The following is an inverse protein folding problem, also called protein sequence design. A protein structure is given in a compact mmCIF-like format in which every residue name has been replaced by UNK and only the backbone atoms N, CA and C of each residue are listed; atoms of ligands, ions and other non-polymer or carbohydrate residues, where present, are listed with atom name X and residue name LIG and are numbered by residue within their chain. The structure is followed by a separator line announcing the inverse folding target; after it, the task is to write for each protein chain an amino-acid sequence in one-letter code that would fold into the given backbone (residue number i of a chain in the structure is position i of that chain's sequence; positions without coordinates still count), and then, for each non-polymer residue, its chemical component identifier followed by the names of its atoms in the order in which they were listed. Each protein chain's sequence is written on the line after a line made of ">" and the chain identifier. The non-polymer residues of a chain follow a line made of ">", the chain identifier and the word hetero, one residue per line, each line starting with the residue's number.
data_IF_370629052316
#
_entry.id   IF_370629052316
#
_cell.length_a   1.000
_cell.length_b   1.000
_cell.length_c   1.000
_cell.angle_alpha   90.00
_cell.angle_beta   90.00
_cell.angle_gamma   90.00
#
_symmetry.space_group_name_H-M   'P 1'
#
loop_
_entity.id
_entity.type
_entity.pdbx_description
1 polymer ?
#
# COMPACT_ATOMS: atom_id res chain seq x y z
N UNK A 1 25.09 -0.88 -17.86
CA UNK A 1 26.52 -0.38 -17.42
C UNK A 1 26.16 0.01 -15.93
N UNK A 2 27.03 -1.01 -15.40
CA UNK A 2 26.81 -0.93 -13.73
C UNK A 2 27.70 -0.12 -13.19
N UNK A 3 27.06 0.92 -12.53
CA UNK A 3 27.95 2.41 -11.47
C UNK A 3 27.06 2.84 -11.10
N UNK A 4 25.95 2.74 -10.73
CA UNK A 4 25.24 3.76 -9.72
C UNK A 4 25.46 3.24 -8.09
N UNK A 5 26.58 4.21 -7.95
CA UNK A 5 27.08 4.42 -6.80
C UNK A 5 26.43 4.47 -6.07
N UNK A 6 26.15 3.80 -5.00
CA UNK A 6 25.23 4.40 -3.81
C UNK A 6 25.96 5.35 -3.02
N UNK A 7 25.57 6.57 -2.80
CA UNK A 7 26.03 7.70 -2.19
C UNK A 7 24.77 7.40 -0.70
N UNK A 8 24.94 6.69 0.16
CA UNK A 8 24.72 6.56 1.43
C UNK A 8 24.80 7.94 1.91
N UNK A 9 24.02 8.93 1.56
CA UNK A 9 23.23 10.09 2.22
C UNK A 9 23.38 9.70 3.54
N UNK A 10 24.20 10.05 4.43
CA UNK A 10 24.36 9.86 5.64
C UNK A 10 23.20 10.86 6.67
N UNK A 11 21.71 10.38 6.10
CA UNK A 11 20.81 10.77 7.10
C UNK A 11 21.53 10.14 8.47
N UNK A 12 21.00 11.78 9.41
CA UNK A 12 21.68 11.83 10.70
C UNK A 12 20.06 11.19 11.39
N UNK A 13 20.36 10.04 11.11
CA UNK A 13 19.44 8.97 11.50
C UNK A 13 19.43 9.10 13.11
N UNK A 14 18.34 9.31 13.88
CA UNK A 14 18.46 9.27 15.40
C UNK A 14 18.88 8.03 15.88
N UNK A 15 19.48 7.37 15.01
CA UNK A 15 20.15 6.14 15.44
C UNK A 15 21.62 6.54 15.88
N UNK A 16 22.26 7.66 15.06
CA UNK A 16 23.43 8.18 15.25
C UNK A 16 23.96 8.85 16.86
N UNK A 17 22.67 9.74 16.79
CA UNK A 17 22.75 10.13 18.39
C UNK A 17 22.76 9.09 20.00
N UNK A 18 22.02 8.14 19.14
CA UNK A 18 22.07 7.14 20.27
C UNK A 18 23.16 5.92 20.35
N UNK A 19 24.09 5.56 19.10
CA UNK A 19 25.22 5.00 18.98
C UNK A 19 26.46 5.77 19.80
N UNK A 20 26.12 6.94 19.32
CA UNK A 20 27.02 7.50 20.27
C UNK A 20 26.96 7.46 21.67
N UNK A 21 25.86 7.82 22.02
CA UNK A 21 25.61 8.06 23.84
C UNK A 21 26.36 6.82 24.15
N UNK A 22 25.45 5.56 23.44
CA UNK A 22 25.86 4.25 23.99
C UNK A 22 28.03 3.91 24.05
N UNK A 23 28.45 4.30 23.00
CA UNK A 23 29.71 4.54 22.97
C UNK A 23 30.19 5.05 23.75
N UNK A 24 29.98 6.10 24.41
CA UNK A 24 30.73 6.81 25.26
C UNK A 24 30.31 6.58 26.93
N UNK A 25 28.94 6.15 26.64
CA UNK A 25 28.59 5.34 28.26
C UNK A 25 29.35 3.73 28.57
N UNK A 26 29.99 3.50 27.37
CA UNK A 26 30.75 1.97 27.34
C UNK A 26 32.06 2.44 28.00
N UNK A 27 32.71 3.24 27.16
CA UNK A 27 33.85 4.03 27.22
C UNK A 27 34.27 4.17 28.95
N UNK A 28 32.67 4.99 29.45
CA UNK A 28 33.09 5.58 30.65
C UNK A 28 33.14 4.75 32.13
N UNK A 29 32.11 3.53 31.10
CA UNK A 29 32.17 2.46 32.40
C UNK A 29 33.46 1.51 32.34
N UNK A 30 34.42 1.76 31.11
CA UNK A 30 36.03 0.83 31.30
C UNK A 30 36.53 1.72 32.30
N UNK A 31 36.59 2.87 31.77
CA UNK A 31 37.39 4.03 32.94
C UNK A 31 37.16 3.75 34.29
N UNK A 32 35.81 3.59 34.73
CA UNK A 32 35.22 3.76 36.04
C UNK A 32 36.01 2.08 36.70
N UNK A 33 35.70 0.87 36.33
CA UNK A 33 36.69 -0.50 36.26
C UNK A 33 37.94 0.25 36.20
N UNK A 34 38.59 0.48 35.63
CA UNK A 34 40.24 0.44 35.89
C UNK A 34 40.43 1.42 37.04
N UNK A 35 39.57 2.49 37.15
CA UNK A 35 40.30 3.24 38.80
C UNK A 35 39.55 3.14 39.79
N UNK A 36 39.05 1.31 40.05
CA UNK A 36 38.49 1.18 40.82
C UNK A 36 37.17 1.33 41.34
N UNK A 37 36.29 2.38 40.62
CA UNK A 37 35.11 3.26 41.45
C UNK A 37 33.97 2.07 41.07
N UNK A 38 32.73 2.21 42.16
CA UNK A 38 31.95 1.25 42.37
C UNK A 38 30.72 2.07 41.33
N UNK A 39 30.61 3.19 40.34
CA UNK A 39 29.77 3.09 39.90
C UNK A 39 30.47 2.58 38.43
N UNK A 40 29.65 1.35 38.06
CA UNK A 40 29.44 0.59 36.69
C UNK A 40 28.19 0.76 36.64
N UNK A 41 27.98 0.96 34.78
CA UNK A 41 26.98 1.31 34.39
C UNK A 41 26.82 0.52 33.48
N UNK A 42 26.81 -1.23 33.22
CA UNK A 42 27.27 -1.86 32.07
C UNK A 42 25.31 -2.48 32.35
N UNK A 43 25.09 -2.65 33.31
CA UNK A 43 24.12 -3.32 33.55
C UNK A 43 22.80 -2.33 32.95
N UNK A 44 22.61 -1.07 33.12
CA UNK A 44 21.69 0.21 32.43
C UNK A 44 22.40 0.40 30.56
N UNK A 45 23.22 0.03 30.53
CA UNK A 45 23.69 -0.20 29.06
C UNK A 45 22.97 -1.38 27.98
N UNK A 46 22.86 -2.32 28.90
CA UNK A 46 22.60 -4.05 28.54
C UNK A 46 21.15 -3.54 28.17
N UNK A 47 20.83 -2.68 29.97
CA UNK A 47 19.08 -3.15 29.40
C UNK A 47 18.56 -1.89 28.67
N UNK A 48 19.35 -0.89 28.17
CA UNK A 48 18.77 0.04 27.28
C UNK A 48 18.88 -0.62 25.86
N UNK A 49 20.10 -1.56 25.49
CA UNK A 49 20.40 -1.66 24.10
C UNK A 49 19.33 -2.90 23.92
N UNK A 50 19.09 -3.60 25.10
CA UNK A 50 17.59 -4.05 24.83
C UNK A 50 16.43 -4.33 24.37
N UNK A 51 15.98 -3.22 25.32
CA UNK A 51 14.71 -1.98 25.01
C UNK A 51 14.88 -1.54 23.10
N UNK A 52 16.24 -1.22 23.03
CA UNK A 52 16.18 -0.43 21.69
C UNK A 52 16.12 -1.50 20.83
N UNK A 53 16.29 -2.33 20.95
CA UNK A 53 16.57 -3.66 19.85
C UNK A 53 15.36 -4.22 19.90
N UNK A 54 14.25 -4.08 21.38
CA UNK A 54 13.18 -4.80 20.95
C UNK A 54 11.89 -4.06 20.66
N UNK A 55 12.05 -2.63 20.32
CA UNK A 55 11.39 -1.43 20.07
C UNK A 55 11.53 -1.59 18.25
N UNK A 56 13.09 -1.62 18.32
CA UNK A 56 13.34 -1.72 16.61
C UNK A 56 12.28 -3.06 15.88
N UNK A 57 12.83 -4.38 16.69
CA UNK A 57 12.05 -5.56 16.37
C UNK A 57 10.64 -5.42 16.05
N UNK A 58 9.95 -4.85 16.84
CA UNK A 58 8.62 -4.59 17.02
C UNK A 58 8.51 -3.51 16.04
N UNK A 59 8.80 -2.32 15.65
CA UNK A 59 8.67 -1.53 14.26
C UNK A 59 8.63 -2.20 13.11
N UNK A 60 9.93 -2.77 13.10
CA UNK A 60 10.39 -3.34 12.07
C UNK A 60 8.94 -4.85 11.20
N UNK A 61 8.45 -5.30 12.41
CA UNK A 61 7.48 -6.61 12.70
C UNK A 61 6.22 -5.49 12.35
N UNK A 62 5.67 -4.61 12.63
CA UNK A 62 4.57 -3.72 12.63
C UNK A 62 5.00 -3.02 11.19
N UNK A 63 5.88 -2.96 10.16
CA UNK A 63 6.40 -2.36 9.53
C UNK A 63 5.42 -3.46 8.25
N UNK A 64 6.54 -5.13 8.26
CA UNK A 64 6.12 -6.11 7.56
C UNK A 64 4.78 -6.15 7.59
N UNK A 65 4.00 -6.35 8.31
CA UNK A 65 2.76 -6.38 8.77
C UNK A 65 1.68 -5.92 7.73
N UNK A 66 2.11 -4.12 7.89
CA UNK A 66 1.01 -2.80 7.10
C UNK A 66 1.52 -3.20 5.59
N UNK A 67 2.80 -3.69 5.00
CA UNK A 67 3.20 -4.09 3.99
C UNK A 67 2.35 -5.42 3.67
N UNK A 68 2.50 -6.11 4.03
CA UNK A 68 1.30 -7.69 3.21
C UNK A 68 0.10 -6.53 3.28
N UNK A 69 -0.81 -5.86 3.84
CA UNK A 69 -1.95 -5.50 3.58
C UNK A 69 -2.17 -4.68 2.62
N UNK A 70 -0.99 -4.11 2.11
CA UNK A 70 -0.92 -2.79 1.06
C UNK A 70 -0.45 -3.38 -0.09
N UNK A 71 -0.15 -4.86 0.00
CA UNK A 71 0.28 -5.56 -1.35
C UNK A 71 -1.56 -6.73 -1.90
N UNK A 72 -2.61 -6.12 -0.68
CA UNK A 72 -3.73 -6.97 -1.58
C UNK A 72 -3.80 -6.44 -2.85
N UNK A 73 -4.08 -7.05 -4.04
CA UNK A 73 -4.34 -5.96 -5.40
C UNK A 73 -5.83 -5.49 -4.98
N UNK A 74 -6.03 -4.03 -5.56
CA UNK A 74 -7.06 -3.54 -5.58
C UNK A 74 -8.48 -4.40 -6.40
N UNK A 75 -7.91 -4.86 -6.80
CA UNK A 75 -9.24 -5.52 -7.96
C UNK A 75 -8.74 -7.15 -7.76
N UNK A 76 -10.00 -7.57 -8.34
CA UNK A 76 -9.77 -8.49 -8.18
C UNK A 76 -9.29 -9.37 -9.76
N UNK A 77 -8.56 -10.40 -9.41
CA UNK A 77 -7.81 -11.19 -10.00
C UNK A 77 -8.51 -11.81 -10.87
N UNK A 78 -10.53 -12.45 -10.72
CA UNK A 78 -10.36 -12.90 -11.82
C UNK A 78 -11.90 -12.45 -11.80
N UNK A 79 -12.72 -12.89 -12.62
CA UNK A 79 -14.11 -12.43 -13.24
C UNK A 79 -15.16 -13.06 -13.59
N UNK A 80 -16.40 -13.01 -13.75
CA UNK A 80 -16.93 -14.07 -13.91
C UNK A 80 -18.01 -13.30 -16.03
N UNK A 81 -17.07 -13.88 -16.47
CA UNK A 81 -17.54 -13.48 -18.08
C UNK A 81 -18.95 -14.23 -18.70
N UNK A 82 -19.81 -13.41 -18.67
CA UNK A 82 -21.27 -14.23 -19.67
C UNK A 82 -21.07 -14.46 -20.95
N UNK A 83 -19.95 -15.42 -21.75
CA UNK A 83 -20.33 -15.80 -22.79
C UNK A 83 -21.48 -16.91 -23.53
N UNK A 84 -21.90 -16.79 -24.56
CA UNK A 84 -23.08 -17.49 -24.93
C UNK A 84 -24.46 -18.50 -24.29
N UNK A 85 -24.28 -17.15 -23.07
CA UNK A 85 -25.93 -17.34 -21.86
C UNK A 85 -24.50 -18.08 -20.81
N UNK A 86 -23.30 -18.81 -20.88
CA UNK A 86 -22.67 -19.52 -20.24
C UNK A 86 -21.80 -18.35 -19.31
N UNK A 87 -21.79 -18.86 -17.91
CA UNK A 87 -21.18 -17.93 -16.64
C UNK A 87 -19.12 -18.85 -16.84
N UNK A 88 -18.60 -18.08 -17.01
CA UNK A 88 -17.05 -18.58 -17.01
C UNK A 88 -16.38 -18.12 -16.32
N UNK A 89 -15.84 -18.52 -15.27
CA UNK A 89 -14.72 -17.72 -14.34
C UNK A 89 -13.59 -18.05 -14.99
N UNK A 90 -13.46 -16.56 -15.09
CA UNK A 90 -11.70 -16.52 -16.23
C UNK A 90 -10.63 -15.30 -15.03
N UNK A 91 -9.32 -15.30 -15.93
CA UNK A 91 -8.78 -14.59 -14.96
C UNK A 91 -8.85 -12.87 -15.73
N UNK A 92 -9.24 -11.88 -15.11
CA UNK A 92 -9.35 -11.02 -16.03
C UNK A 92 -8.27 -10.22 -16.97
N UNK A 93 -6.88 -10.32 -16.83
CA UNK A 93 -6.02 -10.53 -18.16
C UNK A 93 -6.74 -11.28 -19.19
N UNK A 94 -7.35 -12.27 -19.27
CA UNK A 94 -8.02 -13.11 -20.58
C UNK A 94 -9.41 -12.47 -20.84
N UNK A 95 -9.52 -11.25 -20.19
CA UNK A 95 -11.01 -10.07 -21.00
C UNK A 95 -11.16 -9.85 -22.15
N UNK A 96 -11.57 -9.45 -22.90
CA UNK A 96 -11.31 -8.27 -24.19
C UNK A 96 -12.08 -7.78 -24.49
N UNK A 97 -12.19 -6.73 -25.04
CA UNK A 97 -13.03 -5.36 -25.38
C UNK A 97 -14.24 -6.14 -25.77
N UNK A 98 -15.16 -5.32 -24.88
CA UNK A 98 -17.28 -5.77 -25.00
C UNK A 98 -16.99 -7.17 -24.43
N UNK A 99 -16.44 -8.17 -23.79
CA UNK A 99 -16.71 -9.21 -23.16
C UNK A 99 -17.65 -8.11 -21.98
N UNK A 100 -18.72 -9.26 -21.84
CA UNK A 100 -19.55 -8.93 -20.51
C UNK A 100 -19.20 -9.70 -19.44
N UNK A 101 -19.27 -8.87 -18.17
CA UNK A 101 -18.87 -9.34 -16.83
C UNK A 101 -20.71 -9.06 -16.25
N UNK A 102 -20.35 -10.35 -15.24
CA UNK A 102 -21.73 -10.42 -14.27
C UNK A 102 -20.87 -10.16 -12.61
N UNK A 103 -21.32 -8.74 -12.36
CA UNK A 103 -20.81 -8.56 -10.81
C UNK A 103 -22.25 -9.04 -9.80
N UNK A 104 -22.37 -9.62 -8.66
CA UNK A 104 -23.48 -9.68 -8.27
C UNK A 104 -23.16 -9.22 -7.01
N UNK A 105 -21.60 -9.59 -6.17
CA UNK A 105 -21.50 -8.50 -4.95
C UNK A 105 -20.14 -7.96 -5.49
N UNK A 106 -19.85 -7.50 -4.30
CA UNK A 106 -17.93 -7.23 -4.06
C UNK A 106 -17.64 -5.99 -4.65
N UNK A 107 -16.11 -5.65 -5.12
CA UNK A 107 -16.12 -5.29 -6.13
C UNK A 107 -15.82 -5.39 -7.16
N UNK A 108 -16.33 -4.29 -7.96
CA UNK A 108 -16.32 -4.52 -9.34
C UNK A 108 -14.68 -3.84 -9.94
N UNK A 109 -14.72 -5.41 -11.07
CA UNK A 109 -13.20 -5.71 -11.31
C UNK A 109 -12.93 -4.69 -12.52
N UNK A 110 -13.78 -4.04 -13.20
CA UNK A 110 -13.33 -3.65 -14.48
C UNK A 110 -14.50 -2.17 -15.24
N UNK A 111 -13.89 -1.55 -15.39
CA UNK A 111 -14.23 0.07 -16.19
C UNK A 111 -15.27 -0.08 -17.28
N UNK A 112 -16.51 0.44 -17.21
CA UNK A 112 -17.46 -0.42 -18.34
C UNK A 112 -19.08 0.11 -18.34
N UNK A 113 -19.81 -0.43 -18.84
CA UNK A 113 -21.12 0.52 -18.64
C UNK A 113 -21.92 -1.06 -18.71
N UNK A 114 -23.24 -0.85 -18.35
CA UNK A 114 -23.88 -2.10 -17.33
C UNK A 114 -24.95 -1.39 -18.96
N UNK A 115 -25.15 -2.89 -19.46
CA UNK A 115 -26.07 -3.34 -20.38
C UNK A 115 -27.21 -3.80 -19.65
N UNK A 116 -27.09 -4.75 -18.42
CA UNK A 116 -28.19 -4.97 -18.10
C UNK A 116 -28.26 -4.88 -16.11
N UNK A 117 -29.23 -4.88 -15.72
CA UNK A 117 -29.48 -5.27 -14.26
C UNK A 117 -29.57 -3.68 -13.52
N UNK A 118 -29.60 -3.62 -11.94
CA UNK A 118 -29.05 -2.77 -11.17
C UNK A 118 -28.73 -2.77 -9.92
N UNK A 119 -28.06 -2.23 -9.55
CA UNK A 119 -27.35 -2.24 -8.39
C UNK A 119 -27.14 -0.72 -7.61
N UNK A 120 -27.04 -1.10 -6.05
CA UNK A 120 -26.37 0.18 -5.31
C UNK A 120 -25.05 -0.09 -5.26
N UNK A 121 -24.31 0.76 -5.32
CA UNK A 121 -22.77 0.74 -5.65
C UNK A 121 -22.50 1.77 -4.87
N UNK A 122 -21.39 1.97 -3.88
CA UNK A 122 -20.69 2.38 -3.32
C UNK A 122 -19.55 2.70 -4.07
N UNK A 123 -19.02 4.27 -3.94
CA UNK A 123 -17.57 4.64 -4.94
C UNK A 123 -16.65 5.62 -4.06
N UNK A 124 -17.26 5.18 -2.27
CA UNK A 124 -15.69 5.92 -1.86
C UNK A 124 -14.57 5.64 -2.33
N UNK A 125 -13.62 4.70 -2.32
CA UNK A 125 -13.07 4.55 -3.11
C UNK A 125 -12.10 5.59 -4.15
N UNK A 126 -13.19 6.22 -4.19
CA UNK A 126 -13.09 6.67 -5.93
C UNK A 126 -13.13 8.57 -5.63
N UNK A 127 -14.84 8.82 -5.30
CA UNK A 127 -15.00 9.91 -4.78
C UNK A 127 -14.42 10.30 -3.41
N UNK A 128 -14.48 9.07 -2.35
CA UNK A 128 -14.35 9.86 -1.03
C UNK A 128 -15.78 10.16 -0.05
N UNK A 129 -16.87 9.56 -0.90
CA UNK A 129 -18.56 9.55 -0.19
C UNK A 129 -18.91 8.10 -0.09
N UNK A 130 -19.35 7.94 0.57
CA UNK A 130 -19.40 6.62 1.64
C UNK A 130 -21.19 6.24 1.38
N UNK A 131 -21.96 7.13 0.33
CA UNK A 131 -23.51 7.24 0.12
C UNK A 131 -23.55 6.40 -1.52
N UNK A 132 -24.24 5.00 -1.02
CA UNK A 132 -24.91 4.50 -2.09
C UNK A 132 -25.02 5.00 -3.15
N UNK A 133 -24.78 4.76 -4.56
CA UNK A 133 -25.43 5.68 -5.65
C UNK A 133 -26.42 3.68 -6.26
N UNK A 134 -27.59 4.24 -6.77
CA UNK A 134 -28.31 3.16 -7.74
C UNK A 134 -27.33 4.02 -8.71
N UNK A 135 -27.13 2.74 -9.38
CA UNK A 135 -27.13 2.27 -10.97
C UNK A 135 -27.54 1.27 -11.54
N UNK A 136 -28.48 1.85 -13.08
CA UNK A 136 -28.89 0.89 -13.44
C UNK A 136 -28.23 0.64 -15.08
N UNK A 137 -28.61 -0.17 -16.04
CA UNK A 137 -28.83 -0.10 -17.39
C UNK A 137 -28.57 1.13 -17.69
N UNK A 138 -27.48 1.65 -18.76
CA UNK A 138 -26.98 2.77 -19.55
C UNK A 138 -26.38 3.30 -18.71
N UNK A 139 -25.69 3.07 -17.38
CA UNK A 139 -24.89 3.39 -16.42
C UNK A 139 -23.52 3.39 -16.47
N UNK A 140 -22.17 4.44 -16.46
CA UNK A 140 -20.82 4.04 -16.26
C UNK A 140 -20.71 3.16 -14.80
N UNK A 141 -19.81 2.43 -14.87
CA UNK A 141 -19.19 1.89 -13.72
C UNK A 141 -18.15 1.85 -13.85
N UNK A 142 -17.41 1.52 -12.60
CA UNK A 142 -15.75 1.82 -12.63
C UNK A 142 -15.12 0.91 -11.64
N UNK A 143 -13.79 0.27 -12.00
CA UNK A 143 -13.17 -0.83 -11.74
C UNK A 143 -13.00 -0.24 -9.87
N UNK A 144 -12.88 -0.99 -8.68
CA UNK A 144 -12.36 -0.85 -7.69
C UNK A 144 -13.75 -0.46 -6.81
N UNK A 145 -15.29 0.21 -7.45
CA UNK A 145 -16.33 0.46 -6.46
C UNK A 145 -16.94 -0.97 -6.66
N UNK A 146 -17.52 -0.83 -5.13
CA UNK A 146 -18.13 -1.75 -4.37
C UNK A 146 -20.00 -2.24 -4.83
N UNK A 147 -20.16 -3.25 -5.69
CA UNK A 147 -21.27 -3.80 -5.47
C UNK A 147 -21.76 -4.07 -4.37
N UNK A 148 -22.65 -3.39 -3.65
CA UNK A 148 -23.66 -3.78 -2.57
C UNK A 148 -24.89 -4.51 -2.27
N UNK A 149 -25.41 -4.25 -3.12
CA UNK A 149 -27.02 -4.73 -3.56
C UNK A 149 -27.12 -4.96 -5.06
N UNK A 150 -27.84 -5.80 -5.45
CA UNK A 150 -28.34 -6.11 -7.01
C UNK A 150 -27.28 -6.95 -7.67
N UNK A 151 -27.60 -7.27 -8.97
CA UNK A 151 -27.04 -7.94 -9.98
C UNK A 151 -26.93 -6.94 -11.29
N UNK A 152 -25.71 -6.89 -11.63
CA UNK A 152 -25.24 -6.19 -13.14
C UNK A 152 -24.34 -6.80 -13.85
N UNK A 153 -24.85 -7.14 -15.27
CA UNK A 153 -23.95 -7.32 -16.27
C UNK A 153 -23.16 -5.81 -16.89
N UNK A 154 -21.74 -6.17 -16.88
CA UNK A 154 -21.00 -4.95 -17.51
C UNK A 154 -20.06 -5.35 -18.59
N UNK A 155 -20.24 -4.43 -19.62
CA UNK A 155 -19.75 -4.89 -21.16
C UNK A 155 -18.21 -3.90 -20.71
N UNK A 156 -17.42 -4.66 -20.65
CA UNK A 156 -16.06 -4.24 -20.22
C UNK A 156 -15.55 -3.23 -21.17
N UNK A 157 -15.13 -2.19 -21.02
CA UNK A 157 -13.94 -1.12 -21.47
C UNK A 157 -12.51 -1.17 -20.92
N UNK A 158 -12.54 -0.91 -20.00
CA UNK A 158 -11.14 -0.95 -19.28
C UNK A 158 -10.84 -1.87 -18.67
N UNK A 159 -9.45 -2.39 -17.63
CA UNK A 159 -9.22 -3.05 -16.97
C UNK A 159 -7.98 -3.14 -16.44
N UNK A 160 -7.66 -4.07 -15.64
CA UNK A 160 -5.77 -4.04 -15.31
C UNK A 160 -5.26 -2.66 -14.69
N UNK A 161 -4.37 -2.87 -15.56
CA UNK A 161 -3.48 -1.56 -15.66
C UNK A 161 -4.00 -0.63 -16.48
N UNK A 162 -4.82 -0.53 -17.17
CA UNK A 162 -5.82 0.39 -17.65
C UNK A 162 -6.94 0.76 -17.48
N UNK A 163 -7.15 0.49 -16.03
CA UNK A 163 -8.35 0.86 -15.63
C UNK A 163 -8.11 2.33 -14.96
N UNK A 164 -9.47 2.97 -14.57
CA UNK A 164 -9.42 4.61 -14.05
C UNK A 164 -8.83 4.73 -12.37
N UNK A 165 -9.04 3.54 -11.76
CA UNK A 165 -8.07 3.11 -10.44
C UNK A 165 -6.89 3.29 -10.76
N UNK A 166 -6.15 2.11 -11.65
CA UNK A 166 -5.20 1.86 -11.60
C UNK A 166 -3.91 3.24 -12.13
N UNK A 167 -4.86 4.25 -13.06
CA UNK A 167 -4.14 5.24 -12.93
C UNK A 167 -4.34 6.61 -12.00
N UNK A 168 -5.03 6.61 -11.44
CA UNK A 168 -4.91 7.23 -10.08
C UNK A 168 -3.94 7.22 -9.25
N UNK A 169 -3.80 5.86 -9.02
CA UNK A 169 -3.13 5.42 -8.25
C UNK A 169 -1.37 5.61 -8.68
N UNK A 170 -1.29 5.37 -10.08
CA UNK A 170 0.03 5.72 -10.41
C UNK A 170 -0.15 7.41 -10.29
N UNK A 171 -0.62 7.73 -10.64
CA UNK A 171 -0.83 9.32 -10.57
C UNK A 171 -0.61 9.93 -8.71
N UNK A 172 -0.97 9.11 -7.73
CA UNK A 172 -0.43 9.47 -6.39
C UNK A 172 0.77 9.28 -5.94
N UNK A 173 1.09 8.27 -6.54
CA UNK A 173 2.67 7.49 -6.42
C UNK A 173 3.15 8.52 -7.13
N UNK A 174 3.56 8.78 -8.04
CA UNK A 174 4.05 9.87 -8.44
C UNK A 174 4.57 11.29 -8.00
N UNK A 175 3.52 11.86 -7.74
CA UNK A 175 2.98 12.78 -6.82
C UNK A 175 3.72 12.96 -5.16
N UNK A 176 3.74 11.94 -4.65
CA UNK A 176 4.57 11.16 -3.36
C UNK A 176 5.71 11.85 -3.61
N UNK A 177 6.25 10.99 -4.75
CA UNK A 177 7.67 10.78 -5.12
C UNK A 177 8.29 12.39 -4.90
N UNK A 178 7.56 13.08 -5.94
CA UNK A 178 7.94 14.72 -6.20
C UNK A 178 7.94 15.25 -4.85
N UNK A 179 6.83 15.71 -4.10
CA UNK A 179 7.15 16.13 -3.06
C UNK A 179 8.01 15.57 -2.01
N UNK A 180 8.84 14.29 -2.10
CA UNK A 180 9.74 13.97 -1.30
C UNK A 180 10.96 14.47 -1.80
N UNK A 181 11.26 14.63 -3.15
CA UNK A 181 12.26 15.19 -3.87
C UNK A 181 12.40 17.03 -3.37
N UNK A 182 10.96 17.39 -3.31
CA UNK A 182 11.45 19.07 -3.42
C UNK A 182 11.31 19.49 -1.92
N UNK A 183 11.38 18.34 -0.75
CA UNK A 183 11.16 18.43 0.68
C UNK A 183 13.29 18.63 0.65
N UNK A 184 13.79 17.45 0.06
CA UNK A 184 14.89 17.31 -0.32
C UNK A 184 15.87 18.57 -0.90
N UNK A 185 15.69 19.38 -1.99
CA UNK A 185 15.81 20.37 -2.57
C UNK A 185 15.63 21.69 -1.38
N UNK A 186 14.58 21.65 -0.51
CA UNK A 186 14.47 23.05 0.07
C UNK A 186 15.42 23.14 1.18
N UNK A 187 15.65 22.18 1.50
CA UNK A 187 17.28 22.26 2.66
C UNK A 187 18.81 22.22 2.25
N UNK A 188 18.90 23.02 1.09
CA UNK A 188 20.05 22.61 0.68
C UNK A 188 20.34 24.42 0.42
#
# INVERSE_FOLDING_TARGET
>A
NLLQRNRDTFVINMDVPIAVAIIAAAIASIIAVIQRTDDVYFDSIAMFVFLLLGARFLEARARNRLAEYAQEPLLPQTCIRLHNKQRENISIHSLQINDCVVVETGIIPIDGDIISGSAAIEQAVITGEFLPVQKQAGDTVLAGTTLLNGQIIVQAKHWGADSHIAHLHQRMEQAFFQKQQRHFTART
#
